data_IF_210851801578
#
_entry.id   IF_210851801578
#
_cell.length_a   1.000
_cell.length_b   1.000
_cell.length_c   1.000
_cell.angle_alpha   90.00
_cell.angle_beta   90.00
_cell.angle_gamma   90.00
#
_symmetry.space_group_name_H-M   'P 1'
#
loop_
_entity.id
_entity.type
_entity.pdbx_description
1 polymer ?
#
# COMPACT_ATOMS: atom_id res chain seq x y z
N UNK A 1 2.22 2.04 0.34
CA UNK A 1 1.80 3.39 0.72
C UNK A 1 1.73 4.69 0.30
N UNK A 2 1.06 6.04 0.58
CA UNK A 2 0.74 6.86 -0.11
C UNK A 2 1.18 7.77 -0.97
N UNK A 3 2.46 7.50 -0.38
CA UNK A 3 3.64 9.05 -1.48
C UNK A 3 4.01 9.74 -0.36
N UNK A 4 5.03 11.19 -0.54
CA UNK A 4 4.68 12.13 -0.08
C UNK A 4 4.91 13.32 -0.95
N UNK A 5 4.56 14.62 -0.90
CA UNK A 5 4.49 16.02 -1.28
C UNK A 5 5.74 16.40 -0.63
N UNK A 6 6.41 16.99 -1.41
CA UNK A 6 7.56 18.31 -0.84
C UNK A 6 7.29 20.00 -1.14
N UNK A 7 6.04 20.01 -1.64
CA UNK A 7 5.04 21.16 -1.57
C UNK A 7 3.95 21.33 -0.85
N UNK A 8 3.22 20.59 -0.86
CA UNK A 8 1.72 20.23 0.14
C UNK A 8 2.15 20.11 1.29
N UNK A 9 1.85 20.94 2.42
CA UNK A 9 1.53 20.67 3.48
C UNK A 9 1.33 19.17 4.30
N UNK A 10 2.11 18.68 4.94
CA UNK A 10 1.51 17.01 5.17
C UNK A 10 0.07 16.93 5.34
N UNK A 11 -0.40 17.37 6.30
CA UNK A 11 -2.23 17.44 7.10
C UNK A 11 -2.74 17.62 5.67
N UNK A 12 -2.59 18.46 4.46
CA UNK A 12 -3.15 18.95 3.23
C UNK A 12 -3.16 17.88 2.61
N UNK A 13 -2.33 17.55 2.14
CA UNK A 13 -1.52 15.83 1.23
C UNK A 13 -2.41 14.64 1.90
N UNK A 14 -2.59 14.00 2.66
CA UNK A 14 -2.83 12.78 3.51
C UNK A 14 -4.74 12.88 3.46
N UNK A 15 -5.17 14.78 3.53
CA UNK A 15 -6.86 14.58 3.83
C UNK A 15 -7.37 14.61 2.29
N UNK A 16 -6.65 14.97 1.32
CA UNK A 16 -6.85 15.10 -0.08
C UNK A 16 -7.28 13.95 -0.59
N UNK A 17 -7.95 14.01 -1.92
CA UNK A 17 -8.60 12.90 -2.65
C UNK A 17 -7.30 12.09 -3.14
N UNK A 18 -7.24 11.03 -3.55
CA UNK A 18 -6.39 10.54 -4.33
C UNK A 18 -6.85 10.77 -5.89
N UNK A 19 -5.51 11.31 -6.69
CA UNK A 19 -6.15 11.16 -8.18
C UNK A 19 -6.81 10.15 -8.95
N UNK A 20 -7.21 10.72 -10.09
CA UNK A 20 -7.87 9.29 -10.83
C UNK A 20 -6.87 8.42 -11.57
N UNK A 21 -5.32 8.63 -11.19
CA UNK A 21 -4.50 7.60 -11.66
C UNK A 21 -4.03 6.76 -10.54
N UNK A 22 -4.03 7.72 -9.99
CA UNK A 22 -3.42 6.82 -8.54
C UNK A 22 -4.52 6.21 -7.74
N UNK A 23 -5.76 6.09 -8.19
CA UNK A 23 -6.88 5.36 -7.42
C UNK A 23 -6.85 4.04 -7.61
N UNK A 24 -6.12 3.52 -8.68
CA UNK A 24 -6.43 2.24 -9.31
C UNK A 24 -5.22 1.66 -8.67
N UNK A 25 -3.93 2.34 -8.46
CA UNK A 25 -3.02 1.94 -7.43
C UNK A 25 -3.19 1.51 -6.51
N UNK A 26 -4.24 2.50 -6.05
CA UNK A 26 -4.40 2.45 -4.40
C UNK A 26 -5.43 0.90 -4.09
N UNK A 27 -6.41 0.50 -5.03
CA UNK A 27 -7.26 -0.56 -5.33
C UNK A 27 -6.42 -1.93 -5.03
N UNK A 28 -5.30 -1.46 -6.25
CA UNK A 28 -4.48 -2.77 -6.02
C UNK A 28 -3.76 -2.93 -4.75
N UNK A 29 -3.67 -2.02 -4.46
CA UNK A 29 -2.52 -2.23 -2.98
C UNK A 29 -3.16 -2.40 -2.19
N UNK A 30 -4.37 -1.81 -1.72
CA UNK A 30 -5.32 -2.68 -0.66
C UNK A 30 -5.94 -3.90 -1.00
N UNK A 31 -5.98 -4.49 -2.47
CA UNK A 31 -6.16 -6.18 -2.67
C UNK A 31 -4.99 -7.03 -2.20
N UNK A 32 -3.50 -6.32 -2.43
CA UNK A 32 -2.79 -7.51 -2.19
C UNK A 32 -2.31 -7.07 -0.99
N UNK A 33 -3.04 -6.36 0.04
CA UNK A 33 -2.38 -6.13 1.64
C UNK A 33 -3.35 -6.96 2.20
N UNK A 34 -4.93 -7.18 1.34
CA UNK A 34 -5.54 -8.27 2.16
C UNK A 34 -5.29 -9.93 2.03
N UNK A 35 -4.40 -10.37 0.64
CA UNK A 35 -3.59 -11.57 0.40
C UNK A 35 -2.41 -11.56 1.50
N UNK A 36 -1.97 -10.39 1.97
CA UNK A 36 -0.51 -10.32 2.76
C UNK A 36 -1.09 -11.09 3.85
N UNK A 37 -2.43 -10.45 4.26
CA UNK A 37 -2.62 -10.84 5.91
C UNK A 37 -3.04 -11.86 5.91
N UNK A 38 -3.82 -12.45 4.76
CA UNK A 38 -4.48 -14.18 4.71
C UNK A 38 -2.79 -14.90 4.45
N UNK A 39 -1.72 -14.55 3.63
CA UNK A 39 -0.36 -15.16 3.99
C UNK A 39 0.20 -15.18 5.28
N UNK A 40 -0.26 -14.06 5.90
CA UNK A 40 0.74 -13.84 7.47
C UNK A 40 0.11 -15.21 8.40
N UNK A 41 -1.24 -15.26 8.16
CA UNK A 41 -2.17 -16.19 9.09
C UNK A 41 -2.05 -17.80 8.73
N UNK A 42 -2.10 -17.70 7.56
CA UNK A 42 -1.96 -19.32 6.85
C UNK A 42 -0.28 -19.30 6.88
N UNK A 43 0.77 -18.72 6.75
CA UNK A 43 2.18 -19.27 6.28
C UNK A 43 3.24 -18.54 7.22
N UNK A 44 2.48 -18.01 8.34
CA UNK A 44 3.39 -16.66 8.76
C UNK A 44 4.07 -15.54 8.49
N UNK A 45 4.36 -14.82 9.02
CA UNK A 45 4.95 -13.45 8.68
C UNK A 45 5.88 -13.57 7.58
N UNK A 46 7.17 -14.50 7.66
CA UNK A 46 8.15 -14.22 7.24
C UNK A 46 8.12 -14.59 5.82
N UNK A 47 7.53 -15.78 5.68
CA UNK A 47 7.29 -16.22 4.34
C UNK A 47 6.25 -15.10 3.37
N UNK A 48 5.71 -14.71 4.33
CA UNK A 48 4.22 -13.15 3.91
C UNK A 48 5.18 -11.88 3.21
N UNK A 49 6.15 -11.58 4.22
CA UNK A 49 7.01 -10.80 3.96
C UNK A 49 7.89 -11.09 2.70
N UNK A 50 7.80 -12.03 2.77
CA UNK A 50 9.56 -12.14 1.30
C UNK A 50 8.22 -12.23 0.07
N UNK A 51 7.52 -12.49 0.36
CA UNK A 51 6.36 -12.35 -0.75
C UNK A 51 6.07 -11.02 -1.48
N UNK A 52 5.17 -10.15 -0.48
CA UNK A 52 4.83 -9.00 -0.73
C UNK A 52 5.59 -7.80 -0.44
N UNK A 53 6.80 -7.80 0.30
CA UNK A 53 7.83 -6.96 0.36
C UNK A 53 9.02 -7.26 -0.66
N UNK A 54 9.42 -7.78 -1.15
CA UNK A 54 10.36 -7.78 -1.98
C UNK A 54 10.59 -6.85 -3.01
N UNK A 55 11.36 -6.01 -3.03
CA UNK A 55 11.86 -5.18 -3.79
C UNK A 55 12.25 -5.52 -5.80
N UNK A 56 11.30 -5.02 -6.38
CA UNK A 56 11.75 -5.67 -7.85
C UNK A 56 13.27 -4.65 -7.94
#
# INVERSE_FOLDING_TARGET
>A
GVGRSDIIPTDRFVLSKFRPDEKPLMEEAVSRAADAVEAILSKGHKKAMNTFNQRA
#
